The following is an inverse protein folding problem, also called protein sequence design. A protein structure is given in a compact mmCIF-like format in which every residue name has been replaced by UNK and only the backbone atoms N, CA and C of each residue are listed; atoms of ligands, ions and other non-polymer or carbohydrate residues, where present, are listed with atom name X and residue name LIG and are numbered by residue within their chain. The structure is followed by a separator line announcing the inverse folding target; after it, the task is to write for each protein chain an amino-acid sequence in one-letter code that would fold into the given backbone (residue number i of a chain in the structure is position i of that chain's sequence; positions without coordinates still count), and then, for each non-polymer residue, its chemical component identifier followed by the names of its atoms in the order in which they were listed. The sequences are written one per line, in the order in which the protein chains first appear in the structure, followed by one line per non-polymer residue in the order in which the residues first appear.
data_IF_937708375645
#
_entry.id   IF_937708375645
#
_cell.length_a   1.000
_cell.length_b   1.000
_cell.length_c   1.000
_cell.angle_alpha   90.00
_cell.angle_beta   90.00
_cell.angle_gamma   90.00
#
_symmetry.space_group_name_H-M   'P 1'
#
loop_
_entity.id
_entity.type
_entity.pdbx_description
1 polymer ?
#
# COMPACT_ATOMS: atom_id res chain seq x y z
N UNK A 1 -5.06 -4.07 -0.48
CA UNK A 1 -3.78 -4.87 -1.03
C UNK A 1 -3.54 -6.39 -0.33
N UNK A 2 -3.09 -7.10 -1.23
CA UNK A 2 -2.84 -8.44 -0.64
C UNK A 2 -1.63 -8.43 -0.97
N UNK A 3 -0.57 -8.53 -0.40
CA UNK A 3 0.82 -9.32 -0.59
C UNK A 3 0.70 -10.37 -1.28
N UNK A 4 1.95 -10.60 -1.70
CA UNK A 4 1.91 -12.51 -2.04
C UNK A 4 2.53 -13.23 -0.76
N UNK A 5 1.66 -14.16 -0.38
CA UNK A 5 1.95 -14.38 0.73
C UNK A 5 3.48 -15.20 0.81
N UNK A 6 3.97 -15.89 -0.20
CA UNK A 6 5.10 -16.73 -0.46
C UNK A 6 6.00 -15.49 -0.56
N UNK A 7 5.66 -14.31 -1.23
CA UNK A 7 7.51 -13.22 -0.98
C UNK A 7 6.99 -12.11 0.06
N UNK A 8 6.67 -12.17 1.29
CA UNK A 8 5.93 -11.42 2.06
C UNK A 8 6.56 -11.75 3.78
N UNK A 9 7.50 -10.93 4.04
CA UNK A 9 7.76 -11.29 5.58
C UNK A 9 7.04 -10.12 6.67
N UNK A 10 5.93 -10.12 6.31
CA UNK A 10 4.77 -9.03 6.89
C UNK A 10 4.20 -9.57 8.04
N UNK A 11 4.72 -9.35 9.33
CA UNK A 11 4.04 -9.52 10.51
C UNK A 11 2.67 -9.44 10.80
N UNK A 12 2.56 -7.84 10.22
CA UNK A 12 1.06 -7.28 10.90
C UNK A 12 0.31 -7.01 9.53
N UNK A 13 -1.08 -7.35 9.31
CA UNK A 13 -1.99 -7.32 8.35
C UNK A 13 -3.17 -5.99 8.86
N UNK A 14 -2.96 -4.70 8.09
CA UNK A 14 -3.94 -3.89 8.47
C UNK A 14 -5.32 -3.82 8.08
N UNK A 15 -6.54 -3.72 8.48
CA UNK A 15 -7.49 -3.76 7.44
C UNK A 15 -8.32 -2.15 7.75
N UNK A 16 -8.72 -1.52 6.51
CA UNK A 16 -9.73 -0.74 6.70
C UNK A 16 -10.55 -0.33 5.45
N UNK A 17 -11.40 0.98 5.56
CA UNK A 17 -11.92 0.73 4.56
C UNK A 17 -11.86 1.54 3.35
N UNK A 18 -11.54 1.32 2.65
CA UNK A 18 -10.98 2.03 1.04
C UNK A 18 -11.52 3.08 1.12
N UNK A 19 -12.92 3.55 0.94
CA UNK A 19 -13.86 4.36 0.77
C UNK A 19 -13.15 5.85 1.34
N UNK A 20 -12.76 5.17 2.34
CA UNK A 20 -11.78 6.02 3.18
C UNK A 20 -10.87 7.40 2.25
N UNK A 21 -10.45 6.74 1.17
CA UNK A 21 -9.66 7.19 0.61
C UNK A 21 -10.02 8.07 -0.82
N UNK A 22 -11.41 7.92 -1.21
CA UNK A 22 -12.21 8.04 -2.32
C UNK A 22 -11.78 9.77 -2.50
N UNK A 23 -11.56 10.81 -3.56
CA UNK A 23 -11.07 11.91 -3.65
C UNK A 23 -9.84 12.46 -2.63
N UNK A 24 -9.51 11.66 -2.30
CA UNK A 24 -8.09 12.30 -0.85
C UNK A 24 -7.11 11.34 -1.25
N UNK A 25 -7.00 11.04 -2.91
CA UNK A 25 -5.36 10.83 -2.98
C UNK A 25 -4.63 11.17 -4.49
N UNK A 26 -3.32 11.42 -4.76
CA UNK A 26 -3.43 12.05 -6.09
C UNK A 26 -1.92 10.58 -6.44
N UNK A 27 -1.82 10.70 -8.20
CA UNK A 27 -1.21 9.97 -8.63
C UNK A 27 0.54 10.76 -9.07
N UNK A 28 1.43 10.84 -8.02
CA UNK A 28 2.70 10.88 -8.20
C UNK A 28 2.94 10.91 -9.70
N UNK A 29 4.12 11.57 -10.35
CA UNK A 29 4.81 11.38 -11.28
C UNK A 29 6.41 10.56 -11.14
N UNK A 30 6.76 9.59 -10.92
CA UNK A 30 8.15 9.45 -11.00
C UNK A 30 8.68 8.46 -11.53
N UNK A 31 9.97 8.11 -12.11
CA UNK A 31 10.38 7.44 -12.89
C UNK A 31 10.56 6.16 -12.16
N UNK A 32 10.72 4.65 -12.22
CA UNK A 32 10.84 3.23 -11.82
C UNK A 32 12.34 3.46 -11.03
N UNK A 33 12.38 3.13 -9.60
CA UNK A 33 13.81 3.73 -9.18
C UNK A 33 14.49 4.84 -9.00
N UNK A 34 13.36 5.91 -9.13
CA UNK A 34 14.47 7.22 -9.21
C UNK A 34 13.32 8.11 -8.38
N UNK A 35 12.39 7.79 -7.64
CA UNK A 35 11.86 8.31 -6.69
C UNK A 35 12.28 8.83 -5.32
N UNK A 36 12.07 10.10 -5.03
CA UNK A 36 12.56 10.64 -3.75
C UNK A 36 12.38 10.29 -2.32
N UNK A 37 10.65 9.76 -2.65
CA UNK A 37 10.12 8.44 -1.40
C UNK A 37 10.02 7.35 -1.57
N UNK A 38 10.27 7.06 -0.30
CA UNK A 38 10.42 5.17 -0.05
C UNK A 38 8.98 4.69 -1.06
N UNK A 39 9.42 3.28 -1.82
CA UNK A 39 8.09 2.90 -2.26
C UNK A 39 7.65 1.80 -1.81
N UNK A 40 6.41 2.46 -1.00
CA UNK A 40 5.36 2.00 -0.48
C UNK A 40 4.59 1.51 -2.38
N UNK A 41 5.02 0.85 -3.12
CA UNK A 41 4.62 0.79 -4.23
C UNK A 41 4.49 1.59 -5.08
N UNK A 42 4.89 2.00 -6.16
CA UNK A 42 5.55 3.06 -7.00
C UNK A 42 4.93 3.29 -8.61
N UNK A 43 4.53 4.00 -9.03
CA UNK A 43 3.69 4.00 -10.92
C UNK A 43 4.55 4.16 -11.20
N UNK A 44 5.81 3.49 -11.40
CA UNK A 44 6.71 3.44 -12.76
C UNK A 44 6.10 3.60 -14.06
N UNK A 45 6.83 4.63 -14.47
CA UNK A 45 7.05 4.84 -15.80
C UNK A 45 7.67 4.22 -16.61
N UNK A 46 7.70 3.07 -17.17
CA UNK A 46 8.52 2.38 -18.06
C UNK A 46 10.41 3.33 -18.55
N UNK A 47 11.14 2.40 -18.06
CA UNK A 47 12.19 2.95 -18.60
C UNK A 47 12.33 1.62 -19.47
N UNK A 48 12.15 0.25 -19.56
CA UNK A 48 12.39 -0.49 -20.21
C UNK A 48 11.16 -1.18 -20.61
N UNK A 49 10.62 -1.74 -22.00
CA UNK A 49 10.00 -2.59 -22.79
C UNK A 49 8.40 -2.51 -22.17
N UNK A 50 6.93 -3.56 -22.07
CA UNK A 50 6.20 -3.54 -22.12
C UNK A 50 5.65 -3.88 -20.52
N UNK A 51 4.89 -2.63 -19.29
CA UNK A 51 4.72 -2.61 -18.21
C UNK A 51 4.31 -1.65 -17.67
N UNK A 52 3.59 -1.73 -16.77
CA UNK A 52 3.44 -0.48 -15.38
C UNK A 52 2.31 -0.70 -14.26
N UNK A 53 2.62 -0.43 -13.18
CA UNK A 53 1.58 -0.32 -11.95
C UNK A 53 0.38 0.87 -11.68
N UNK A 54 -0.27 1.34 -10.64
CA UNK A 54 -1.18 2.36 -10.58
C UNK A 54 -1.17 2.14 -9.17
N UNK A 55 -0.42 3.24 -8.48
CA UNK A 55 -0.58 3.31 -7.05
C UNK A 55 -0.88 5.13 -7.09
N UNK A 56 -1.46 5.18 -5.67
CA UNK A 56 -1.53 6.89 -5.48
C UNK A 56 -0.85 6.67 -4.20
N UNK A 57 -0.90 8.46 -3.43
CA UNK A 57 -0.44 8.93 -2.45
C UNK A 57 -1.89 9.65 -1.56
N UNK A 58 -2.08 9.20 -0.36
CA UNK A 58 -2.86 9.54 0.47
C UNK A 58 -2.03 10.64 1.50
N UNK A 59 -1.69 11.53 1.75
CA UNK A 59 -1.82 12.28 3.40
C UNK A 59 -2.82 12.26 4.67
N UNK A 60 -3.97 11.72 3.89
CA UNK A 60 -5.10 11.59 5.19
C UNK A 60 -4.99 10.55 6.09
N UNK A 61 -5.48 10.57 7.24
CA UNK A 61 -5.22 9.85 8.23
C UNK A 61 -6.33 8.76 7.76
N UNK A 62 -5.59 7.80 7.86
CA UNK A 62 -6.74 5.74 8.12
C UNK A 62 -7.07 5.59 8.94
N UNK A 63 -8.45 5.40 9.38
CA UNK A 63 -8.44 4.89 10.42
C UNK A 63 -8.46 2.99 10.23
N UNK A 64 -8.05 2.51 11.29
CA UNK A 64 -7.90 0.99 10.82
C UNK A 64 -9.45 0.35 11.04
N UNK A 65 -9.64 -1.04 10.87
CA UNK A 65 -10.46 -1.74 11.49
C UNK A 65 -9.82 -2.56 12.33
N UNK A 66 -9.15 -3.30 12.26
CA UNK A 66 -8.04 -4.40 12.88
C UNK A 66 -6.68 -4.67 12.09
N UNK A 67 -6.27 -4.87 13.42
CA UNK A 67 -4.73 -5.67 12.78
C UNK A 67 -4.60 -6.88 13.37
N UNK A 68 -3.76 -7.86 12.47
CA UNK A 68 -4.20 -9.23 12.53
C UNK A 68 -2.67 -9.53 12.48
N UNK A 69 -1.97 -10.31 13.72
CA UNK A 69 -0.71 -10.90 13.41
C UNK A 69 -0.82 -11.93 12.80
N UNK A 70 0.04 -12.11 11.23
CA UNK A 70 0.36 -13.03 10.48
C UNK A 70 0.73 -14.17 11.33
N UNK A 71 1.90 -14.42 12.38
CA UNK A 71 2.59 -15.13 13.20
C UNK A 71 2.00 -15.64 14.20
N UNK A 72 1.14 -14.88 14.73
CA UNK A 72 0.34 -15.39 15.93
C UNK A 72 -1.42 -15.18 16.03
N UNK A 73 -1.73 -14.89 14.99
CA UNK A 73 -3.43 -14.97 14.90
C UNK A 73 -3.80 -14.13 16.08
N UNK A 74 -2.94 -13.22 16.66
CA UNK A 74 -3.48 -11.87 17.77
C UNK A 74 -4.21 -11.40 16.33
N UNK A 75 -5.50 -10.66 17.00
CA UNK A 75 -6.41 -9.59 16.76
C UNK A 75 -6.87 -8.90 17.62
N UNK A 76 -6.06 -7.32 16.74
CA UNK A 76 -6.56 -6.06 17.61
C UNK A 76 -7.50 -5.41 16.71
N UNK A 77 -8.97 -4.97 17.06
CA UNK A 77 -9.50 -4.54 16.50
C UNK A 77 -10.10 -2.82 17.31
N UNK A 78 -10.22 -2.28 16.10
CA UNK A 78 -10.61 -0.62 16.31
C UNK A 78 -11.60 0.03 16.79
N UNK A 79 -12.11 0.82 17.31
CA UNK A 79 -13.17 1.40 17.50
C UNK A 79 -13.63 2.77 16.83
#
# INVERSE_FOLDING_TARGET
MQLNAKYTDAVWRAEFDANQLINKTHIPKAKWNNAEYIEVLTRSYRNFGKGGTTQFITQSQIKLKRLINLKTGEIINFK
#
